data_IF_991945929940
#
_entry.id   IF_991945929940
#
_cell.length_a   1.000
_cell.length_b   1.000
_cell.length_c   1.000
_cell.angle_alpha   90.00
_cell.angle_beta   90.00
_cell.angle_gamma   90.00
#
_symmetry.space_group_name_H-M   'P 1'
#
loop_
_entity.id
_entity.type
_entity.pdbx_description
1 polymer ?
#
# COMPACT_ATOMS: atom_id res chain seq x y z
N UNK A 1 -4.36 9.64 -11.89
CA UNK A 1 -3.69 8.96 -10.91
C UNK A 1 -4.30 9.65 -9.62
N UNK A 2 -4.29 9.00 -8.61
CA UNK A 2 -4.21 9.34 -7.45
C UNK A 2 -3.25 8.37 -6.64
N UNK A 3 -1.69 9.23 -6.91
CA UNK A 3 -0.66 8.30 -6.40
C UNK A 3 0.10 9.51 -5.00
N UNK A 4 -0.65 9.84 -4.49
CA UNK A 4 -0.25 11.18 -3.94
C UNK A 4 -0.70 11.20 -2.25
N UNK A 5 -1.68 10.09 -2.16
CA UNK A 5 -1.59 10.06 -0.77
C UNK A 5 -1.32 8.77 -0.30
N UNK A 6 -0.25 8.50 0.41
CA UNK A 6 0.55 7.87 1.15
C UNK A 6 -0.07 6.83 1.67
N UNK A 7 -1.15 6.05 1.12
CA UNK A 7 -2.28 5.46 2.05
C UNK A 7 -2.69 4.37 0.95
N UNK A 8 -2.88 2.94 1.37
CA UNK A 8 -3.80 1.59 1.21
C UNK A 8 -4.92 1.76 1.56
N UNK A 9 -6.06 1.84 0.13
CA UNK A 9 -7.15 1.54 0.31
C UNK A 9 -7.65 0.23 0.06
N UNK A 10 -8.30 -0.83 0.92
CA UNK A 10 -8.71 -1.64 0.95
C UNK A 10 -10.31 -1.66 -0.18
N UNK A 11 -10.42 -2.33 -0.87
CA UNK A 11 -11.69 -2.78 -1.45
C UNK A 11 -12.35 -4.15 -1.77
N UNK A 12 -13.75 -3.96 -0.81
CA UNK A 12 -14.21 -5.60 -1.29
C UNK A 12 -15.07 -5.42 -2.44
N UNK A 13 -14.98 -6.32 -3.82
CA UNK A 13 -15.81 -5.80 -4.84
C UNK A 13 -16.63 -6.89 -5.25
N UNK A 14 -17.96 -6.56 -5.76
CA UNK A 14 -18.91 -7.68 -5.88
C UNK A 14 -18.45 -8.91 -6.71
N UNK A 15 -19.23 -9.67 -7.16
CA UNK A 15 -18.91 -11.31 -7.65
C UNK A 15 -18.48 -10.71 -9.33
N UNK A 16 -19.07 -9.77 -9.72
CA UNK A 16 -18.95 -9.42 -10.64
C UNK A 16 -17.84 -8.36 -10.64
N UNK A 17 -17.40 -7.78 -10.16
CA UNK A 17 -15.81 -7.13 -10.01
C UNK A 17 -16.65 -5.47 -10.61
N UNK A 18 -17.60 -5.40 -10.59
CA UNK A 18 -18.39 -3.94 -11.72
C UNK A 18 -18.30 -3.00 -10.45
N UNK A 19 -18.66 -3.25 -9.16
CA UNK A 19 -18.64 -2.48 -7.73
C UNK A 19 -17.71 -2.86 -6.69
N UNK A 20 -17.06 -1.58 -6.19
CA UNK A 20 -16.20 -1.94 -4.62
C UNK A 20 -16.66 -0.79 -4.01
N UNK A 21 -16.78 -1.88 -2.69
CA UNK A 21 -16.84 -1.12 -1.42
C UNK A 21 -15.35 -1.08 -0.20
N UNK A 22 -15.40 0.20 -0.19
CA UNK A 22 -14.08 0.80 1.08
C UNK A 22 -14.02 -0.12 2.33
N UNK A 23 -13.87 -0.94 2.46
CA UNK A 23 -13.56 -1.74 3.66
C UNK A 23 -12.70 -1.32 4.65
N UNK A 24 -11.51 -0.89 4.18
CA UNK A 24 -10.44 -0.43 5.10
C UNK A 24 -9.71 0.77 4.73
N UNK A 25 -8.97 1.84 5.37
CA UNK A 25 -7.86 2.42 4.45
C UNK A 25 -6.62 2.39 5.76
N UNK A 26 -5.96 2.32 5.36
CA UNK A 26 -4.35 2.61 6.13
C UNK A 26 -3.59 3.53 5.56
N UNK A 27 -3.13 4.37 6.57
CA UNK A 27 -1.29 4.72 6.26
C UNK A 27 -0.53 4.39 7.08
N UNK A 28 0.43 4.64 6.60
CA UNK A 28 1.99 4.29 7.50
C UNK A 28 3.07 5.54 7.35
N UNK A 29 3.78 5.94 8.75
CA UNK A 29 4.73 6.83 8.31
C UNK A 29 5.98 6.75 7.09
N UNK A 30 5.80 5.42 7.26
CA UNK A 30 7.12 4.55 6.35
C UNK A 30 6.41 4.69 4.68
N UNK A 31 5.58 4.72 4.64
CA UNK A 31 5.28 4.83 3.52
C UNK A 31 5.38 6.43 1.95
N UNK A 32 6.13 5.71 1.23
CA UNK A 32 6.56 6.94 0.07
C UNK A 32 6.32 6.54 -0.96
N UNK A 33 5.00 6.65 -2.38
CA UNK A 33 4.49 6.03 -2.77
C UNK A 33 4.27 4.33 -2.65
N UNK A 34 3.77 4.22 -2.37
CA UNK A 34 3.33 2.25 -2.48
C UNK A 34 2.80 1.74 -3.27
N UNK A 35 3.81 0.94 -3.96
CA UNK A 35 3.32 0.30 -5.71
C UNK A 35 3.21 -0.70 -5.97
N UNK A 36 3.64 -1.86 -4.74
CA UNK A 36 3.32 -3.18 -4.88
C UNK A 36 3.27 -3.77 -3.45
N UNK A 37 2.33 -4.88 -3.40
CA UNK A 37 2.11 -5.25 -2.30
C UNK A 37 2.17 -6.88 -1.90
N UNK A 38 2.52 -7.58 -1.15
CA UNK A 38 1.89 -8.94 -1.16
C UNK A 38 1.58 -9.01 0.33
N UNK A 39 0.49 -10.31 0.63
CA UNK A 39 -0.08 -10.69 1.31
C UNK A 39 0.86 -12.12 2.08
N UNK A 40 1.13 -12.19 3.53
CA UNK A 40 1.96 -13.37 3.66
C UNK A 40 1.78 -13.22 5.53
N UNK A 41 0.94 -14.54 5.96
CA UNK A 41 0.21 -14.58 7.58
C UNK A 41 -0.46 -13.49 7.78
N UNK A 42 -0.55 -13.21 8.71
CA UNK A 42 -0.99 -11.87 9.01
C UNK A 42 -0.70 -10.26 8.77
N UNK A 43 -0.23 -10.18 7.72
CA UNK A 43 0.96 -8.93 7.60
C UNK A 43 0.24 -9.01 6.28
N UNK A 44 0.97 -7.39 5.76
CA UNK A 44 0.80 -6.46 4.04
C UNK A 44 2.35 -6.58 4.04
N UNK A 45 3.30 -6.67 3.02
CA UNK A 45 4.22 -6.67 2.87
C UNK A 45 4.30 -5.45 1.53
N UNK A 46 4.95 -4.39 1.75
CA UNK A 46 4.65 -3.23 0.63
C UNK A 46 5.90 -2.35 0.26
N UNK A 47 5.76 -2.13 -0.83
CA UNK A 47 7.11 -1.59 -1.38
C UNK A 47 7.05 -0.33 -1.64
N UNK A 48 7.99 0.99 -1.85
CA UNK A 48 7.65 2.19 -1.82
C UNK A 48 8.74 2.95 -3.19
N UNK A 49 7.74 3.66 -3.85
CA UNK A 49 8.67 3.49 -5.26
C UNK A 49 9.34 4.73 -5.16
N UNK A 50 9.67 6.03 -4.05
CA UNK A 50 10.09 7.07 -3.79
C UNK A 50 10.11 7.71 -4.96
N UNK A 51 9.07 8.06 -5.69
CA UNK A 51 9.32 8.79 -6.82
C UNK A 51 9.72 10.68 -6.78
N UNK A 52 9.96 11.22 -5.98
CA UNK A 52 10.31 12.09 -5.74
C UNK A 52 11.48 12.43 -4.59
N UNK A 53 11.96 10.83 -4.62
CA UNK A 53 13.72 11.29 -3.70
C UNK A 53 14.34 12.19 -4.38
N UNK A 54 14.85 13.01 -4.02
CA UNK A 54 16.08 13.84 -5.02
C UNK A 54 17.50 13.44 -5.13
N UNK A 55 17.65 11.93 -4.55
CA UNK A 55 19.16 11.72 -4.40
C UNK A 55 18.42 9.84 -5.26
N UNK A 56 18.29 9.20 -5.91
CA UNK A 56 17.62 8.01 -5.95
C UNK A 56 18.14 6.77 -5.66
N UNK A 57 20.05 7.16 -5.87
CA UNK A 57 21.05 6.63 -6.14
C UNK A 57 21.61 5.72 -4.81
N UNK A 58 21.40 7.16 -3.80
CA UNK A 58 21.21 6.51 -2.55
C UNK A 58 20.08 6.86 -1.85
N UNK A 59 19.16 6.05 -1.94
CA UNK A 59 17.91 6.16 -1.16
C UNK A 59 17.73 4.83 -0.93
N UNK A 60 17.46 4.80 0.41
CA UNK A 60 17.65 3.28 1.53
C UNK A 60 16.05 2.53 0.91
N UNK A 61 16.07 1.75 0.00
CA UNK A 61 14.82 0.94 -0.25
C UNK A 61 14.50 0.07 0.86
N UNK A 62 13.42 -0.12 1.22
CA UNK A 62 12.83 -1.50 2.81
C UNK A 62 11.91 -1.77 1.87
N UNK A 63 11.31 -2.88 2.61
CA UNK A 63 10.26 -3.84 2.27
C UNK A 63 9.22 -3.06 3.26
N UNK A 64 8.34 -2.15 3.54
CA UNK A 64 7.49 -1.97 4.60
C UNK A 64 6.24 -2.86 4.96
N UNK A 65 6.73 -3.82 6.52
CA UNK A 65 5.59 -4.64 6.69
C UNK A 65 4.96 -3.94 7.75
N UNK A 66 2.88 -4.32 7.51
CA UNK A 66 2.31 -3.78 7.98
C UNK A 66 1.45 -4.82 8.77
N UNK A 67 0.38 -4.39 9.80
CA UNK A 67 -0.44 -5.44 10.07
C UNK A 67 -1.70 -5.70 8.69
N UNK A 68 -2.37 -6.82 7.94
CA UNK A 68 -2.85 -6.91 7.09
C UNK A 68 -4.78 -6.14 7.38
N UNK A 69 -4.83 -4.66 6.85
CA UNK A 69 -6.03 -4.48 7.11
C UNK A 69 -7.60 -5.07 6.82
N UNK A 70 -7.19 -6.18 5.68
CA UNK A 70 -8.27 -6.80 5.33
C UNK A 70 -8.54 -8.37 6.30
N UNK A 71 -7.61 -8.56 7.34
CA UNK A 71 -7.56 -9.97 8.55
C UNK A 71 -8.33 -8.50 9.92
N UNK A 72 -9.45 -8.74 9.91
CA UNK A 72 -9.75 -8.47 11.71
C UNK A 72 -10.09 -9.74 12.38
#
# INVERSE_FOLDING_TARGET
>A
MRNTPNKITVLHLDDSGTKGTVIAEVSDPRFDTPTTLARHGDRLYVTNAHFYSADPANTDYAITAIPDPARR
#
